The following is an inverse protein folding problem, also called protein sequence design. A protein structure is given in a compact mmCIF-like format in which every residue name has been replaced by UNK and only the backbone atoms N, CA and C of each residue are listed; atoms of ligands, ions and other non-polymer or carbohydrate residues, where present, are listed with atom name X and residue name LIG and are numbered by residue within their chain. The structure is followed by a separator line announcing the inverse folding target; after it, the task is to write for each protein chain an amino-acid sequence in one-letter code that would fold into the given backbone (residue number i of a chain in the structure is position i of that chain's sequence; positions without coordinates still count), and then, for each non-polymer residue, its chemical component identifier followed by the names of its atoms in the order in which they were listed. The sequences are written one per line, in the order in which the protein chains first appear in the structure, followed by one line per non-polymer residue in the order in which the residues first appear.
data_IF_413637367399
#
_entry.id   IF_413637367399
#
_cell.length_a   1.000
_cell.length_b   1.000
_cell.length_c   1.000
_cell.angle_alpha   90.00
_cell.angle_beta   90.00
_cell.angle_gamma   90.00
#
_symmetry.space_group_name_H-M   'P 1'
#
loop_
_entity.id
_entity.type
_entity.pdbx_description
1 polymer ?
#
# COMPACT_ATOMS: atom_id res chain seq x y z
N UNK A 1 10.72 -26.65 -2.23
CA UNK A 1 10.90 -25.50 -1.33
C UNK A 1 11.19 -25.33 -0.31
N UNK A 2 12.16 -25.76 0.80
CA UNK A 2 11.84 -26.16 2.50
C UNK A 2 11.81 -24.65 2.69
N UNK A 3 10.62 -24.12 3.72
CA UNK A 3 10.30 -22.78 4.28
C UNK A 3 11.49 -22.45 4.86
N UNK A 4 11.71 -20.97 5.16
CA UNK A 4 12.38 -20.42 5.80
C UNK A 4 11.95 -20.82 7.70
N UNK A 5 13.30 -20.98 8.25
CA UNK A 5 13.35 -21.54 9.54
C UNK A 5 12.68 -20.59 10.14
N UNK A 6 12.60 -19.56 10.47
CA UNK A 6 11.50 -18.29 10.88
C UNK A 6 10.10 -18.75 10.62
N UNK A 7 9.56 -19.01 9.53
CA UNK A 7 8.37 -18.87 8.76
C UNK A 7 8.24 -20.38 9.72
N UNK A 8 8.57 -21.28 9.73
CA UNK A 8 8.05 -22.72 10.10
C UNK A 8 8.14 -22.38 12.00
N UNK A 9 8.30 -21.85 12.51
CA UNK A 9 8.58 -21.22 13.75
C UNK A 9 7.06 -21.06 14.45
N UNK A 10 6.58 -19.88 13.21
CA UNK A 10 5.26 -19.48 13.17
C UNK A 10 4.24 -20.38 13.84
N UNK A 11 3.23 -20.30 14.82
CA UNK A 11 1.87 -21.21 14.93
C UNK A 11 0.91 -20.88 13.71
N UNK A 12 -0.21 -21.29 13.44
CA UNK A 12 -0.67 -21.81 12.57
C UNK A 12 -1.65 -20.29 12.03
N UNK A 13 -1.53 -19.63 13.58
CA UNK A 13 -2.06 -18.00 13.40
C UNK A 13 -1.17 -17.53 12.67
N UNK A 14 -0.38 -17.16 13.37
CA UNK A 14 0.90 -16.28 12.81
C UNK A 14 0.95 -16.72 11.08
N UNK A 15 0.67 -18.03 10.60
CA UNK A 15 1.28 -18.10 9.18
C UNK A 15 0.10 -17.48 8.25
N UNK A 16 -0.81 -17.57 9.22
CA UNK A 16 -2.37 -17.23 8.32
C UNK A 16 -1.77 -15.72 8.26
N UNK A 17 -1.98 -14.70 9.32
CA UNK A 17 -1.48 -13.22 9.37
C UNK A 17 -0.59 -12.98 8.56
N UNK A 18 1.20 -13.76 8.38
CA UNK A 18 1.66 -13.46 7.46
C UNK A 18 1.17 -13.56 6.04
N UNK A 19 0.69 -14.78 5.57
CA UNK A 19 0.24 -14.73 4.54
C UNK A 19 -0.69 -13.34 3.98
N UNK A 20 -1.99 -13.26 4.76
CA UNK A 20 -2.86 -12.33 4.77
C UNK A 20 -2.48 -11.21 3.94
N UNK A 21 -1.03 -10.68 5.28
CA UNK A 21 -0.58 -9.16 5.51
C UNK A 21 0.11 -9.08 4.09
N UNK A 22 0.98 -10.56 3.18
CA UNK A 22 1.88 -10.13 2.63
C UNK A 22 0.93 -10.17 1.35
N UNK A 23 0.18 -10.95 1.32
CA UNK A 23 -0.75 -10.64 -0.17
C UNK A 23 -1.78 -9.26 -0.10
N UNK A 24 -1.93 -8.39 1.01
CA UNK A 24 -2.35 -7.40 1.35
C UNK A 24 -1.68 -6.53 0.82
N UNK A 25 0.42 -6.28 1.01
CA UNK A 25 0.57 -5.46 0.86
C UNK A 25 1.36 -5.71 -1.04
N UNK A 26 1.14 -6.79 -1.47
CA UNK A 26 1.32 -7.08 -2.93
C UNK A 26 0.23 -6.63 -3.28
N UNK A 27 -1.09 -6.79 -3.01
CA UNK A 27 -2.27 -6.11 -3.68
C UNK A 27 -2.32 -4.58 -3.17
N UNK A 28 -2.08 -3.91 -2.35
CA UNK A 28 -1.78 -2.51 -2.49
C UNK A 28 -0.90 -2.15 -3.01
N UNK A 29 -0.12 -2.61 -3.47
CA UNK A 29 1.25 -2.41 -3.80
C UNK A 29 0.92 -2.04 -5.59
N UNK A 30 0.39 -3.38 -5.83
CA UNK A 30 0.06 -3.12 -7.17
C UNK A 30 -1.14 -2.17 -7.93
N UNK A 31 -2.13 -1.57 -6.85
CA UNK A 31 -3.09 -0.99 -6.68
C UNK A 31 -2.31 0.74 -6.93
N UNK A 32 -1.48 1.25 -5.89
CA UNK A 32 -0.57 2.25 -6.02
C UNK A 32 0.26 2.69 -7.19
N UNK A 33 0.75 1.35 -7.75
CA UNK A 33 2.07 1.26 -9.10
C UNK A 33 1.19 0.70 -10.52
N UNK A 34 -0.16 0.74 -10.52
CA UNK A 34 -1.15 0.90 -11.56
C UNK A 34 -1.00 2.50 -12.29
N UNK A 35 -1.29 3.23 -11.51
CA UNK A 35 -1.14 4.70 -11.76
C UNK A 35 0.16 5.29 -12.50
N UNK A 36 1.05 4.84 -12.42
CA UNK A 36 2.57 4.96 -12.96
C UNK A 36 2.82 4.16 -14.15
N UNK A 37 2.41 3.01 -14.48
CA UNK A 37 2.28 2.70 -15.61
C UNK A 37 0.79 3.05 -16.64
N UNK A 38 -0.13 3.61 -15.55
CA UNK A 38 -1.33 4.64 -16.58
C UNK A 38 -1.12 5.51 -17.13
N UNK A 39 -0.26 6.30 -16.15
CA UNK A 39 0.12 7.96 -16.34
C UNK A 39 0.38 7.93 -17.72
N UNK A 40 1.26 7.47 -18.19
CA UNK A 40 1.30 8.05 -19.72
C UNK A 40 0.26 8.12 -20.55
N UNK A 41 -0.72 7.10 -20.82
CA UNK A 41 -1.81 6.77 -21.40
C UNK A 41 -2.74 8.15 -20.75
N UNK A 42 -2.90 8.47 -19.62
CA UNK A 42 -4.12 9.43 -18.96
C UNK A 42 -3.53 11.07 -19.36
N UNK A 43 -2.17 11.25 -19.24
CA UNK A 43 -1.84 12.15 -20.05
C UNK A 43 -2.28 12.64 -21.58
N UNK A 44 -1.91 11.13 -22.09
CA UNK A 44 -2.27 11.38 -23.56
C UNK A 44 -3.95 11.76 -23.61
N UNK A 45 -4.47 10.92 -23.24
CA UNK A 45 -6.22 11.24 -23.21
C UNK A 45 -6.99 12.33 -23.03
N UNK A 46 -6.30 12.51 -21.74
CA UNK A 46 -7.08 13.58 -21.02
C UNK A 46 -6.29 15.10 -21.02
N UNK A 47 -5.73 15.37 -22.26
CA UNK A 47 -4.66 16.16 -22.11
C UNK A 47 -3.66 16.85 -20.86
N UNK A 48 -3.93 16.23 -20.31
CA UNK A 48 -2.80 16.40 -18.68
C UNK A 48 -1.62 16.99 -19.13
N UNK A 49 -1.40 18.53 -18.06
CA UNK A 49 0.31 18.43 -18.00
C UNK A 49 0.94 17.67 -17.47
N UNK A 50 2.16 17.44 -17.53
CA UNK A 50 3.09 16.63 -16.76
C UNK A 50 3.03 16.87 -15.18
N UNK A 51 2.78 18.56 -14.65
CA UNK A 51 2.28 19.19 -13.41
C UNK A 51 0.98 18.11 -12.71
N UNK A 52 0.22 18.18 -13.42
CA UNK A 52 -1.39 17.63 -12.82
C UNK A 52 -1.02 16.36 -13.07
N UNK A 53 -0.44 15.26 -13.78
CA UNK A 53 0.37 13.81 -13.16
C UNK A 53 1.39 13.78 -12.09
N UNK A 54 1.95 14.72 -11.42
CA UNK A 54 2.36 14.76 -10.46
C UNK A 54 1.80 15.02 -9.44
N UNK A 55 1.02 15.91 -9.44
CA UNK A 55 -0.12 16.40 -8.28
C UNK A 55 -0.89 15.43 -8.16
N UNK A 56 -1.66 14.34 -9.21
CA UNK A 56 -1.79 13.11 -8.75
C UNK A 56 -0.99 11.75 -8.02
N UNK A 57 0.06 11.87 -7.92
CA UNK A 57 1.02 11.47 -6.95
C UNK A 57 0.89 11.77 -5.80
N UNK A 58 1.30 12.98 -6.30
CA UNK A 58 1.89 13.96 -4.78
C UNK A 58 0.83 14.12 -3.61
N UNK A 59 -0.80 13.72 -4.14
CA UNK A 59 -1.53 14.16 -3.00
C UNK A 59 -2.15 12.45 -2.82
N UNK A 60 -1.97 11.28 -3.12
CA UNK A 60 -1.95 10.30 -2.99
C UNK A 60 -0.68 10.00 -1.63
N UNK A 61 0.45 10.47 -1.67
CA UNK A 61 1.58 10.35 -0.81
C UNK A 61 1.24 11.28 0.58
N UNK A 62 0.91 12.53 0.44
CA UNK A 62 0.25 13.22 1.35
C UNK A 62 -0.56 12.66 2.04
N UNK A 63 -1.92 12.21 1.59
CA UNK A 63 -3.16 11.31 2.17
C UNK A 63 -2.70 9.87 2.97
N UNK A 64 -1.47 9.73 2.16
CA UNK A 64 -0.52 8.17 2.69
C UNK A 64 -0.36 8.62 4.38
N UNK A 65 0.35 9.49 4.17
CA UNK A 65 1.05 10.28 5.49
C UNK A 65 -0.06 9.85 6.72
N UNK A 66 -1.17 10.62 6.38
CA UNK A 66 -2.32 11.09 6.95
C UNK A 66 -3.09 9.59 7.46
N UNK A 67 -3.35 8.95 6.65
CA UNK A 67 -3.86 7.88 6.53
C UNK A 67 -2.67 6.50 7.42
N UNK A 68 -1.99 6.51 7.57
CA UNK A 68 -0.78 5.79 8.12
C UNK A 68 -0.80 5.80 9.77
N UNK A 69 -0.69 7.67 9.90
CA UNK A 69 -0.73 8.11 11.04
C UNK A 69 -2.51 7.69 11.91
N UNK A 70 -3.63 8.00 11.54
CA UNK A 70 -4.34 7.32 11.91
C UNK A 70 -5.15 6.54 12.28
N UNK A 71 -4.67 5.78 11.27
CA UNK A 71 -4.85 3.75 11.48
C UNK A 71 -3.85 3.59 12.47
N UNK A 72 -2.57 3.92 12.72
CA UNK A 72 -2.25 3.42 13.78
C UNK A 72 -2.68 4.09 14.89
N UNK A 73 -2.88 4.65 15.15
CA UNK A 73 -3.86 5.30 16.51
C UNK A 73 -5.30 4.84 16.74
N UNK A 74 -5.74 4.17 15.32
CA UNK A 74 -7.12 3.71 15.61
C UNK A 74 -6.96 2.26 15.96
N UNK A 75 -5.74 1.25 15.34
CA UNK A 75 -5.24 0.20 15.37
C UNK A 75 -4.94 -0.16 16.96
N UNK A 76 -4.16 1.04 17.61
CA UNK A 76 -4.21 0.63 19.35
C UNK A 76 -5.51 0.40 19.84
N UNK A 77 -6.24 1.49 19.64
CA UNK A 77 -7.63 1.31 20.49
C UNK A 77 -8.70 0.17 19.84
N UNK A 78 -9.11 -0.05 18.43
CA UNK A 78 -9.66 -1.18 17.90
C UNK A 78 -8.95 -2.38 17.59
N UNK A 79 -7.98 -2.20 17.73
CA UNK A 79 -7.12 -4.29 17.49
C UNK A 79 -6.96 -3.93 16.08
N UNK A 80 -5.42 -4.46 16.03
CA UNK A 80 -4.47 -4.46 14.28
C UNK A 80 -5.49 -4.81 13.45
N UNK A 81 -6.26 -6.02 13.66
CA UNK A 81 -7.18 -6.72 13.06
C UNK A 81 -8.11 -6.43 12.42
N UNK A 82 -8.89 -5.76 13.35
CA UNK A 82 -9.89 -4.92 12.92
C UNK A 82 -9.69 -3.77 11.56
N UNK A 83 -8.59 -3.18 11.95
CA UNK A 83 -8.16 -2.11 11.36
C UNK A 83 -8.00 -2.59 9.75
N UNK A 84 -7.12 -3.47 9.65
CA UNK A 84 -6.86 -4.29 8.60
C UNK A 84 -7.44 -4.44 7.62
N UNK A 85 -8.54 -5.23 8.31
CA UNK A 85 -9.83 -5.60 7.59
C UNK A 85 -10.66 -4.34 6.93
N UNK A 86 -10.61 -3.39 7.29
CA UNK A 86 -11.16 -1.52 6.88
C UNK A 86 -10.48 -1.43 6.01
N UNK A 87 -9.03 -1.38 6.07
CA UNK A 87 -8.30 -1.21 4.87
C UNK A 87 -7.98 -1.56 3.69
N UNK A 88 -8.74 -3.06 3.81
CA UNK A 88 -8.52 -3.29 2.53
C UNK A 88 -9.84 -3.52 1.83
N UNK A 89 -10.59 -2.94 2.74
CA UNK A 89 -12.09 -2.82 1.97
C UNK A 89 -12.32 -1.35 1.40
N UNK A 90 -11.57 -0.24 2.27
CA UNK A 90 -11.11 0.91 1.54
C UNK A 90 -10.14 1.59 0.09
N UNK A 91 -9.45 0.34 0.00
CA UNK A 91 -8.58 0.89 -0.82
C UNK A 91 -9.07 -0.36 -1.56
N UNK A 92 -9.93 -1.39 -1.61
CA UNK A 92 -10.82 -1.81 -3.02
C UNK A 92 -11.35 -0.47 -3.59
N UNK A 93 -12.43 -0.04 -2.43
CA UNK A 93 -13.60 1.21 -3.24
C UNK A 93 -12.80 2.08 -3.42
N UNK A 94 -11.76 2.79 -2.80
CA UNK A 94 -10.95 4.07 -3.74
C UNK A 94 -10.29 3.26 -5.24
N UNK A 95 -9.78 2.15 -5.10
CA UNK A 95 -9.75 1.49 -6.82
C UNK A 95 -10.42 1.49 -7.64
N UNK A 96 -11.89 0.63 -7.24
CA UNK A 96 -12.86 1.30 -7.68
C UNK A 96 -13.17 2.95 -8.13
N UNK A 97 -13.23 3.45 -7.69
CA UNK A 97 -13.35 4.83 -7.42
C UNK A 97 -12.19 5.35 -8.78
N UNK A 98 -11.17 4.90 -8.67
CA UNK A 98 -9.73 5.38 -9.92
C UNK A 98 -10.49 4.83 -11.32
N UNK A 99 -10.69 3.67 -11.08
CA UNK A 99 -11.42 3.18 -12.20
C UNK A 99 -12.88 3.17 -13.22
N UNK A 100 -13.06 4.41 -12.21
CA UNK A 100 -14.93 4.55 -12.84
C UNK A 100 -14.16 6.22 -12.80
N UNK A 101 -13.36 7.12 -12.78
CA UNK A 101 -13.00 8.13 -12.85
C UNK A 101 -13.20 8.99 -14.37
N UNK A 102 -13.75 9.75 -14.59
CA UNK A 102 -14.05 10.40 -15.90
C UNK A 102 -13.77 11.72 -16.15
N UNK A 103 -12.86 12.04 -15.12
CA UNK A 103 -12.14 13.29 -15.24
C UNK A 103 -10.78 13.75 -14.49
N UNK A 104 -10.16 14.45 -14.67
CA UNK A 104 -9.12 14.35 -13.48
C UNK A 104 -9.37 15.03 -12.01
N UNK A 105 -10.18 15.70 -11.65
CA UNK A 105 -10.84 16.40 -10.70
C UNK A 105 -11.61 14.78 -9.93
N UNK A 106 -12.16 14.04 -10.74
CA UNK A 106 -12.81 12.63 -9.67
C UNK A 106 -11.31 11.64 -9.09
N UNK A 107 -10.39 11.66 -10.81
CA UNK A 107 -9.07 10.87 -10.07
C UNK A 107 -8.84 11.55 -9.07
N UNK A 108 -8.16 12.75 -8.94
CA UNK A 108 -7.95 13.50 -7.70
C UNK A 108 -8.10 13.01 -6.90
N UNK A 109 -9.67 13.12 -6.24
CA UNK A 109 -10.53 12.32 -5.21
C UNK A 109 -10.17 11.20 -5.12
N UNK A 110 -10.11 10.39 -5.95
CA UNK A 110 -9.71 8.70 -5.95
C UNK A 110 -8.78 8.70 -5.57
N UNK A 111 -7.60 9.28 -5.89
CA UNK A 111 -6.63 8.78 -5.46
C UNK A 111 -5.83 9.33 -4.20
N UNK A 112 -6.37 10.80 -3.60
CA UNK A 112 -6.54 10.68 -2.32
C UNK A 112 -6.97 9.78 -1.63
N UNK A 113 -8.49 9.31 -1.85
CA UNK A 113 -8.55 8.49 -1.12
C UNK A 113 -7.84 7.17 -1.08
N UNK A 114 -7.47 7.13 -2.11
CA UNK A 114 -6.43 5.67 -2.24
C UNK A 114 -5.08 5.45 -1.44
N UNK A 115 -4.30 6.90 -1.17
CA UNK A 115 -3.40 7.00 -1.10
C UNK A 115 -3.35 7.12 1.08
N UNK A 116 -4.82 7.30 1.41
CA UNK A 116 -5.47 7.27 2.87
C UNK A 116 -5.48 5.91 3.29
N UNK A 117 -5.92 4.86 2.34
CA UNK A 117 -6.04 3.40 2.49
C UNK A 117 -4.44 2.51 2.93
N UNK A 118 -3.64 2.96 1.66
CA UNK A 118 -2.63 2.84 1.50
C UNK A 118 -1.81 2.84 2.60
N UNK A 119 -1.33 4.17 3.53
CA UNK A 119 -1.05 4.34 4.14
C UNK A 119 -1.34 3.93 5.48
N UNK A 120 -2.37 3.51 5.66
CA UNK A 120 -3.37 2.69 6.92
C UNK A 120 -2.97 1.25 6.98
N UNK A 121 -2.99 0.82 5.37
CA UNK A 121 -3.06 -0.55 5.25
C UNK A 121 -0.79 -0.74 5.69
N UNK A 122 -0.16 -0.14 5.07
CA UNK A 122 1.09 -0.43 5.49
C UNK A 122 1.44 -0.20 6.89
N UNK A 123 1.35 1.06 7.53
CA UNK A 123 1.56 1.35 9.10
C UNK A 123 0.98 0.00 9.53
N UNK A 124 0.30 -0.27 9.74
CA UNK A 124 -0.39 -1.55 11.05
C UNK A 124 -0.28 -2.90 10.52
N UNK A 125 -0.09 -3.44 9.41
CA UNK A 125 0.53 -4.12 8.54
C UNK A 125 1.68 -4.52 9.19
N UNK A 126 2.62 -3.63 9.12
CA UNK A 126 3.90 -3.75 9.56
C UNK A 126 3.99 -3.90 11.21
N UNK A 127 2.89 -2.92 11.64
CA UNK A 127 3.09 -3.24 13.49
C UNK A 127 2.64 -4.71 13.70
N UNK A 128 1.26 -4.86 13.36
CA UNK A 128 1.00 -6.75 13.13
C UNK A 128 1.76 -7.80 12.78
N UNK A 129 2.58 -7.91 12.06
CA UNK A 129 4.06 -8.39 11.25
C UNK A 129 5.19 -8.18 12.55
N UNK A 130 5.18 -7.10 13.49
CA UNK A 130 6.32 -6.92 14.36
C UNK A 130 5.63 -7.56 15.45
N UNK A 131 4.54 -7.44 15.62
CA UNK A 131 3.87 -8.20 17.12
C UNK A 131 3.91 -9.81 16.95
N UNK A 132 3.55 -10.70 16.03
CA UNK A 132 3.70 -12.09 15.44
C UNK A 132 4.61 -12.50 15.85
N UNK A 133 6.53 -11.72 15.40
CA UNK A 133 7.47 -12.35 15.10
C UNK A 133 7.76 -12.78 16.39
N UNK A 134 8.39 -13.61 16.76
CA UNK A 134 9.81 -13.74 17.89
C UNK A 134 10.58 -12.61 17.63
N UNK A 135 11.27 -12.38 18.56
CA UNK A 135 11.95 -10.86 18.84
C UNK A 135 13.37 -11.23 17.87
N UNK A 136 13.82 -12.12 17.56
CA UNK A 136 15.06 -12.86 17.12
C UNK A 136 14.97 -13.19 15.53
N UNK A 137 13.37 -13.20 15.34
CA UNK A 137 13.12 -13.76 13.83
C UNK A 137 12.67 -11.97 13.17
N UNK A 138 11.80 -11.00 14.22
CA UNK A 138 11.18 -9.73 14.21
C UNK A 138 11.59 -8.88 12.28
N UNK A 139 13.32 -8.93 12.40
CA UNK A 139 13.06 -8.19 11.46
C UNK A 139 13.78 -9.05 9.82
N UNK A 140 13.78 -10.48 10.02
CA UNK A 140 13.49 -11.44 8.41
C UNK A 140 11.89 -11.43 8.34
N UNK A 141 11.21 -11.33 9.25
CA UNK A 141 9.45 -11.42 9.32
C UNK A 141 9.64 -9.97 8.07
N UNK A 142 9.66 -9.01 9.22
CA UNK A 142 8.76 -7.66 8.67
C UNK A 142 9.66 -7.73 6.85
N UNK A 143 10.91 -7.75 6.97
CA UNK A 143 11.63 -7.68 5.49
C UNK A 143 11.36 -8.44 4.29
N UNK A 144 10.78 -9.57 5.07
CA UNK A 144 10.55 -10.64 4.02
C UNK A 144 8.74 -10.40 3.62
N UNK A 145 8.04 -9.53 4.99
CA UNK A 145 6.92 -8.89 4.20
C UNK A 145 7.22 -7.59 3.51
N UNK A 146 7.91 -7.05 3.45
CA UNK A 146 8.09 -5.38 2.81
C UNK A 146 8.93 -6.36 1.30
N UNK A 147 9.01 -6.96 0.41
CA UNK A 147 9.14 -7.70 -0.39
C UNK A 147 8.25 -8.03 -1.26
N UNK A 148 6.92 -8.01 -0.89
CA UNK A 148 5.41 -7.87 -1.10
C UNK A 148 5.70 -6.56 -2.42
N UNK A 149 5.80 -5.73 -1.69
CA UNK A 149 6.13 -4.43 -2.84
C UNK A 149 6.54 -4.63 -4.39
N UNK A 150 8.16 -5.64 -3.99
CA UNK A 150 8.07 -6.17 -5.69
C UNK A 150 7.48 -7.52 -5.97
N UNK A 151 6.52 -7.52 -5.79
CA UNK A 151 5.40 -8.68 -6.68
C UNK A 151 4.59 -7.79 -6.58
N UNK A 152 3.92 -6.82 -6.10
CA UNK A 152 2.23 -6.24 -6.59
C UNK A 152 3.19 -5.16 -7.49
N UNK A 153 4.49 -4.57 -7.21
CA UNK A 153 5.22 -3.93 -8.74
C UNK A 153 4.75 -4.36 -10.22
N UNK A 154 5.17 -5.72 -10.54
CA UNK A 154 5.46 -6.95 -10.91
C UNK A 154 4.25 -7.04 -11.57
N UNK A 155 2.75 -7.17 -10.81
CA UNK A 155 1.43 -7.77 -11.04
C UNK A 155 0.98 -6.22 -11.89
N UNK A 156 1.54 -4.90 -10.86
CA UNK A 156 1.31 -3.89 -11.68
C UNK A 156 1.44 -3.63 -13.29
N UNK A 157 2.74 -3.89 -13.58
CA UNK A 157 3.46 -3.94 -14.37
C UNK A 157 2.75 -4.94 -15.80
N UNK A 158 2.63 -6.17 -15.46
CA UNK A 158 1.95 -7.16 -16.46
C UNK A 158 0.30 -6.95 -16.33
N UNK A 159 -0.30 -6.59 -15.66
CA UNK A 159 -2.04 -6.27 -15.30
C UNK A 159 -2.11 -5.15 -16.32
N UNK A 160 -1.04 -3.96 -15.96
CA UNK A 160 -1.31 -2.61 -17.08
C UNK A 160 -1.07 -3.20 -18.88
N UNK A 161 0.10 -3.66 -18.88
CA UNK A 161 0.57 -3.76 -20.14
C UNK A 161 -0.71 -4.84 -21.06
N UNK A 162 -1.08 -5.94 -20.21
CA UNK A 162 -2.53 -6.43 -20.97
C UNK A 162 -3.42 -6.35 -21.46
N UNK A 163 -4.02 -5.17 -20.22
CA UNK A 163 -5.38 -4.52 -20.29
C UNK A 163 -4.90 -4.08 -21.78
N UNK A 164 -4.12 -2.57 -21.81
CA UNK A 164 -3.69 -1.78 -22.35
C UNK A 164 -3.42 -1.76 -24.38
N UNK A 165 -2.97 -3.46 -24.43
CA UNK A 165 -2.48 -4.43 -25.31
C UNK A 165 -3.95 -4.92 -26.08
N UNK A 166 -4.83 -5.84 -24.88
CA UNK A 166 -6.21 -6.20 -25.49
C UNK A 166 -7.30 -5.29 -25.87
N UNK A 167 -7.45 -4.14 -24.49
CA UNK A 167 -8.72 -3.06 -24.67
C UNK A 167 -8.24 -2.15 -25.45
N UNK A 168 -9.09 -0.93 -26.32
CA UNK A 168 -8.98 0.49 -26.28
C UNK A 168 -8.39 1.16 -25.39
N UNK A 169 -8.07 1.91 -25.62
CA UNK A 169 -7.10 3.27 -24.62
C UNK A 169 -7.76 3.58 -23.43
N UNK A 170 -9.24 3.78 -24.35
CA UNK A 170 -10.28 4.11 -22.61
C UNK A 170 -10.37 3.39 -21.67
N UNK A 171 -10.63 2.15 -22.13
CA UNK A 171 -11.22 0.63 -21.55
C UNK A 171 -9.84 0.16 -20.50
N UNK A 172 -8.40 0.02 -21.41
CA UNK A 172 -7.61 -0.67 -20.73
C UNK A 172 -7.24 0.34 -19.63
N UNK A 173 -6.58 1.31 -19.57
CA UNK A 173 -6.61 1.65 -17.99
C UNK A 173 -7.28 1.17 -16.82
N UNK A 174 -8.76 1.69 -17.11
CA UNK A 174 -9.99 1.11 -16.29
C UNK A 174 -9.62 -0.05 -15.75
N UNK A 175 -9.76 -0.45 -16.85
CA UNK A 175 -9.55 -2.19 -16.86
C UNK A 175 -8.21 -2.54 -15.67
N UNK A 176 -7.66 -2.26 -15.51
CA UNK A 176 -5.97 -2.69 -15.12
C UNK A 176 -6.48 -2.11 -13.53
N UNK A 177 -7.21 -1.14 -13.05
CA UNK A 177 -7.71 -1.10 -11.69
C UNK A 177 -8.73 -2.11 -11.11
N UNK A 178 -9.74 -2.71 -12.17
CA UNK A 178 -10.81 -3.40 -11.61
C UNK A 178 -10.05 -5.07 -11.30
N UNK A 179 -9.15 -5.48 -12.24
CA UNK A 179 -8.64 -6.47 -11.88
C UNK A 179 -8.07 -7.12 -10.91
N UNK A 180 -7.73 -5.98 -10.06
CA UNK A 180 -7.42 -5.76 -8.68
C UNK A 180 -8.26 -6.02 -7.70
N UNK A 181 -9.57 -5.85 -7.85
CA UNK A 181 -10.67 -6.07 -7.25
C UNK A 181 -11.26 -7.64 -6.28
N UNK A 182 -10.97 -8.72 -7.43
CA UNK A 182 -11.13 -9.81 -6.79
C UNK A 182 -9.94 -10.55 -5.82
N UNK A 183 -8.77 -9.65 -6.14
CA UNK A 183 -7.83 -10.48 -5.19
C UNK A 183 -7.98 -9.58 -3.94
N UNK A 184 -8.06 -8.32 -3.74
CA UNK A 184 -8.81 -7.82 -2.38
C UNK A 184 -10.12 -7.93 -1.52
N UNK A 185 -10.94 -9.23 -2.49
CA UNK A 185 -12.05 -9.16 -1.87
C UNK A 185 -11.26 -10.61 -1.26
N UNK A 186 -11.04 -11.39 -1.82
CA UNK A 186 -10.11 -12.85 -1.69
C UNK A 186 -9.48 -12.51 0.03
N UNK A 187 -8.62 -11.63 0.09
CA UNK A 187 -7.78 -10.68 1.39
C UNK A 187 -8.54 -11.00 2.37
N UNK A 188 -9.68 -10.05 2.11
CA UNK A 188 -11.14 -9.61 3.07
C UNK A 188 -11.51 -10.75 3.85
N UNK A 189 -12.20 -11.99 3.12
CA UNK A 189 -12.56 -13.05 3.12
C UNK A 189 -11.23 -13.92 4.43
N UNK A 190 -10.15 -14.02 4.22
CA UNK A 190 -8.75 -14.75 4.79
C UNK A 190 -9.07 -13.55 5.83
N UNK A 191 -8.53 -12.61 5.95
CA UNK A 191 -8.55 -11.77 7.32
C UNK A 191 -9.77 -11.72 8.24
N UNK A 192 -10.67 -12.71 7.74
CA UNK A 192 -11.69 -12.70 8.64
C UNK A 192 -11.93 -13.34 9.63
N UNK A 193 -10.66 -14.60 9.06
CA UNK A 193 -10.74 -15.86 9.99
C UNK A 193 -8.81 -15.18 11.39
N UNK A 194 -8.49 -14.03 10.53
CA UNK A 194 -7.51 -13.96 11.28
C UNK A 194 -7.88 -13.65 13.53
N UNK A 195 -6.55 -14.14 14.24
CA UNK A 195 -6.56 -13.45 15.50
C UNK A 195 -5.88 -12.40 15.83
N UNK A 196 -6.25 -11.74 16.79
CA UNK A 196 -5.57 -10.44 17.21
C UNK A 196 -4.38 -10.70 17.78
N UNK A 197 -3.22 -9.91 17.87
CA UNK A 197 -2.01 -9.91 18.29
C UNK A 197 -1.95 -10.11 20.15
N UNK A 198 -1.42 -11.35 20.82
CA UNK A 198 -0.83 -11.23 21.85
C UNK A 198 -0.50 -9.86 22.62
N UNK A 199 0.42 -9.41 21.64
CA UNK A 199 0.82 -8.22 22.23
C UNK A 199 0.07 -7.41 22.45
N UNK A 200 -1.15 -7.06 21.59
CA UNK A 200 -1.91 -6.22 21.84
C UNK A 200 -3.49 -6.71 22.91
N UNK A 201 -3.62 -7.92 23.05
CA UNK A 201 -4.40 -8.01 24.25
C UNK A 201 -3.84 -7.69 25.46
N UNK A 202 -2.37 -8.09 25.72
CA UNK A 202 -1.73 -7.84 26.91
C UNK A 202 -1.86 -6.45 27.30
N UNK A 203 -1.73 -5.56 26.50
CA UNK A 203 -1.71 -4.06 26.50
C UNK A 203 -2.76 -3.47 27.13
N UNK A 204 -2.46 -3.05 28.36
CA UNK A 204 -3.60 -2.57 29.39
C UNK A 204 -4.41 -1.43 29.21
N UNK A 205 -4.37 -0.60 27.82
CA UNK A 205 -4.91 0.73 27.18
C UNK A 205 -3.95 1.33 26.26
N UNK A 206 -4.60 2.33 24.95
CA UNK A 206 -4.08 2.12 24.34
C UNK A 206 -3.11 3.90 24.81
N UNK A 207 -1.95 3.67 24.31
CA UNK A 207 -1.10 4.71 24.44
C UNK A 207 -1.43 5.91 23.86
N UNK A 208 -1.33 7.42 24.69
CA UNK A 208 -1.56 8.84 23.72
C UNK A 208 -0.61 8.73 23.28
N UNK A 209 -1.48 9.10 21.55
CA UNK A 209 -0.80 9.60 20.37
C UNK A 209 0.50 10.03 20.64
N UNK A 210 0.06 10.97 21.31
CA UNK A 210 0.96 12.75 21.11
C UNK A 210 2.68 12.46 22.11
N UNK A 211 2.91 11.02 22.35
CA UNK A 211 3.87 10.47 22.82
C UNK A 211 5.15 10.48 22.28
N UNK A 212 5.08 10.13 21.14
CA UNK A 212 5.69 10.35 20.00
C UNK A 212 6.73 11.63 19.52
N UNK A 213 6.10 12.95 20.54
CA UNK A 213 6.60 14.36 20.65
C UNK A 213 6.83 14.21 21.66
N UNK A 214 6.85 13.41 22.93
CA UNK A 214 7.67 13.73 23.77
C UNK A 214 9.06 13.90 23.84
N UNK A 215 9.54 14.74 24.83
CA UNK A 215 10.93 14.81 25.06
C UNK A 215 12.17 13.97 24.91
N UNK A 216 11.21 12.68 25.04
CA UNK A 216 11.80 11.08 25.24
C UNK A 216 12.34 10.91 23.67
N UNK A 217 10.92 10.83 23.19
CA UNK A 217 10.91 10.39 21.95
C UNK A 217 10.88 11.15 20.51
N UNK A 218 11.10 12.77 20.80
CA UNK A 218 10.90 13.72 20.03
C UNK A 218 12.47 13.40 18.79
N UNK A 219 13.58 12.79 19.59
CA UNK A 219 14.64 12.86 18.45
C UNK A 219 14.80 11.58 17.50
N UNK A 220 14.32 10.56 18.13
CA UNK A 220 14.00 9.45 17.30
C UNK A 220 13.14 9.20 16.46
N UNK A 221 11.45 10.09 16.26
CA UNK A 221 10.71 10.45 15.94
C UNK A 221 11.43 11.33 14.40
N UNK A 222 12.16 12.55 15.01
CA UNK A 222 12.53 13.26 13.86
C UNK A 222 13.29 12.43 12.83
N UNK A 223 14.39 11.84 13.58
CA UNK A 223 15.48 11.23 12.54
C UNK A 223 14.79 9.68 11.61
N UNK A 224 13.72 9.24 12.51
CA UNK A 224 12.94 8.12 11.89
C UNK A 224 12.39 8.89 10.56
N UNK A 225 11.71 9.54 10.96
CA UNK A 225 11.18 11.30 9.46
C UNK A 225 11.98 11.12 8.54
N UNK A 226 13.60 12.10 8.67
CA UNK A 226 14.34 12.53 7.97
C UNK A 226 14.82 11.15 7.19
N UNK A 227 15.37 9.66 7.71
CA UNK A 227 15.44 8.62 7.02
C UNK A 227 14.65 8.40 6.00
N UNK A 228 13.25 7.94 6.26
CA UNK A 228 11.84 8.16 5.32
C UNK A 228 11.83 8.72 4.32
N UNK A 229 11.98 10.28 4.74
CA UNK A 229 12.18 11.42 3.80
C UNK A 229 13.43 10.87 2.73
N UNK A 230 14.65 11.11 3.18
CA UNK A 230 15.82 10.51 2.30
C UNK A 230 15.35 8.97 1.33
N UNK A 231 15.29 7.74 1.84
CA UNK A 231 14.72 6.81 1.42
C UNK A 231 13.79 6.62 0.29
N UNK A 232 12.56 7.13 0.58
CA UNK A 232 11.71 7.36 0.30
C UNK A 232 11.41 7.88 -1.30
N UNK A 233 11.37 9.68 -0.72
CA UNK A 233 11.11 10.46 -1.62
C UNK A 233 12.23 10.88 -3.22
N UNK A 234 13.36 9.76 -3.35
CA UNK A 234 14.24 9.68 -4.38
C UNK A 234 13.71 8.66 -5.26
N UNK A 235 12.93 6.96 -4.50
CA UNK A 235 11.67 6.12 -4.89
C UNK A 235 10.83 6.52 -5.88
N UNK A 236 10.33 7.15 -5.18
CA UNK A 236 8.71 7.62 -5.64
C UNK A 236 8.87 8.75 -6.79
N UNK A 237 10.00 9.82 -6.93
CA UNK A 237 10.20 10.41 -7.59
C UNK A 237 10.50 9.44 -9.38
N UNK A 238 11.52 8.51 -8.83
CA UNK A 238 12.11 7.63 -9.99
C UNK A 238 10.81 6.62 -10.09
N UNK A 239 10.18 6.22 -9.17
CA UNK A 239 9.00 5.07 -9.75
C UNK A 239 7.67 5.17 -10.31
N UNK A 240 7.28 6.71 -10.05
CA UNK A 240 5.75 7.57 -10.79
C UNK A 240 6.41 7.67 -11.97
N UNK A 241 7.89 8.33 -12.27
CA UNK A 241 7.91 9.12 -13.80
C UNK A 241 9.00 8.24 -14.75
N UNK A 242 9.35 6.64 -14.16
CA UNK A 242 10.01 6.16 -15.31
C UNK A 242 9.31 5.43 -16.34
N UNK A 243 8.40 5.07 -15.91
CA UNK A 243 7.29 3.96 -17.07
C UNK A 243 6.84 5.54 -18.21
N UNK A 244 6.75 6.66 -17.79
CA UNK A 244 6.62 7.78 -18.43
C UNK A 244 7.28 8.28 -19.22
N UNK A 245 8.54 8.81 -18.97
CA UNK A 245 9.72 9.04 -19.62
C UNK A 245 9.88 7.42 -20.65
N UNK A 246 10.41 6.87 -20.06
CA UNK A 246 10.49 5.26 -21.30
C UNK A 246 9.41 5.31 -22.13
N UNK A 247 8.69 5.51 -22.44
CA UNK A 247 7.14 5.65 -23.42
C UNK A 247 7.35 6.89 -23.58
N UNK A 248 7.32 7.97 -23.51
CA UNK A 248 7.10 8.94 -24.05
C UNK A 248 8.26 9.75 -24.41
N UNK A 249 9.74 9.46 -24.28
CA UNK A 249 11.14 9.94 -24.70
C UNK A 249 12.10 8.84 -25.21
N UNK A 250 11.67 7.40 -24.65
CA UNK A 250 12.33 6.68 -25.66
C UNK A 250 11.53 5.67 -26.57
N UNK A 251 10.11 6.21 -26.96
CA UNK A 251 9.20 5.72 -27.59
C UNK A 251 8.91 3.78 -27.37
N UNK A 252 9.42 3.52 -25.70
CA UNK A 252 9.07 2.35 -25.50
C UNK A 252 7.93 1.67 -25.46
N UNK A 253 7.70 0.49 -26.05
CA UNK A 253 6.11 0.15 -25.50
C UNK A 253 6.24 -1.39 -24.55
#
# INVERSE_FOLDING_TARGET
MIAPRWYSELDPNGRRAFRSTYAGFSIDAMNVQLYSFVLPLLLTLWQLSPSAGGLLATVMLVASAAGGWLAGVASDRFGRVRVLQLTIVWMALSTLCCGLAQDFEQLLVARTLQGFGFGAEWAVGAVFMAEIAAPAARGRLVGTAQSAWAIGWGLAAATSTIAIALLPPELGWRAAFFVSLPPALAIFVARRRLVESATFLAAPDAEAWHRIFSLRMRNNTALGSLLAIGTHGGYWALATWWPTMLRLERGMT
#
